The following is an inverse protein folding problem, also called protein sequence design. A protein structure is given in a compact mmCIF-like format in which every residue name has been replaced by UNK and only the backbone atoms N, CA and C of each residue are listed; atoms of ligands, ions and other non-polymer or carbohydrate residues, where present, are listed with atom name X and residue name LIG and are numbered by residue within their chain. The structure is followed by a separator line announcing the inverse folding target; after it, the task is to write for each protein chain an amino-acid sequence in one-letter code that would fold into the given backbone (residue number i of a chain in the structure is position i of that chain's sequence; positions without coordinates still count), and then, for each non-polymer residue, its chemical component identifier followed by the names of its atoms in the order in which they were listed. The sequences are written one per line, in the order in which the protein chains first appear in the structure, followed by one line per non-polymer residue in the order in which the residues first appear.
data_IF_164335520480
#
_entry.id   IF_164335520480
#
_cell.length_a   1.000
_cell.length_b   1.000
_cell.length_c   1.000
_cell.angle_alpha   90.00
_cell.angle_beta   90.00
_cell.angle_gamma   90.00
#
_symmetry.space_group_name_H-M   'P 1'
#
loop_
_entity.id
_entity.type
_entity.pdbx_description
1 polymer ?
#
# COMPACT_ATOMS: atom_id res chain seq x y z
N UNK A 1 16.95 29.56 -6.47
CA UNK A 1 15.93 29.15 -5.86
C UNK A 1 14.52 28.61 -6.50
N UNK A 2 14.26 28.96 -7.47
CA UNK A 2 13.28 28.50 -8.50
C UNK A 2 13.19 26.75 -9.18
N UNK A 3 14.14 26.43 -9.16
CA UNK A 3 14.41 25.07 -9.71
C UNK A 3 13.69 24.18 -8.46
N UNK A 4 14.37 24.22 -7.02
CA UNK A 4 14.16 23.31 -6.03
C UNK A 4 12.74 23.47 -5.47
N UNK A 5 12.00 24.64 -5.85
CA UNK A 5 10.72 24.65 -5.40
C UNK A 5 9.84 24.42 -7.03
N UNK A 6 10.44 23.91 -7.86
CA UNK A 6 9.86 23.53 -8.92
C UNK A 6 9.26 22.02 -8.12
N UNK A 7 10.33 21.53 -8.22
CA UNK A 7 10.99 19.74 -7.77
C UNK A 7 9.74 19.70 -6.27
N UNK A 8 10.00 20.35 -5.79
CA UNK A 8 8.98 20.15 -3.95
C UNK A 8 7.44 20.09 -4.40
N UNK A 9 6.91 21.07 -5.04
CA UNK A 9 5.70 20.93 -6.15
C UNK A 9 5.06 19.92 -6.51
N UNK A 10 6.27 19.75 -7.84
CA UNK A 10 6.70 18.40 -8.47
C UNK A 10 5.94 16.63 -7.38
N UNK A 11 7.27 17.34 -6.53
CA UNK A 11 7.26 16.23 -5.53
C UNK A 11 5.65 15.88 -4.63
N UNK A 12 5.24 17.12 -4.64
CA UNK A 12 3.57 16.82 -3.89
C UNK A 12 2.94 16.42 -4.56
N UNK A 13 2.66 16.71 -5.67
CA UNK A 13 1.76 16.42 -6.90
C UNK A 13 1.91 14.88 -6.98
N UNK A 14 2.45 14.17 -7.21
CA UNK A 14 3.30 12.87 -7.70
C UNK A 14 3.10 12.19 -5.80
N UNK A 15 2.99 12.58 -5.08
CA UNK A 15 2.65 12.08 -3.34
C UNK A 15 1.50 11.67 -3.63
N UNK A 16 0.31 13.18 -3.61
CA UNK A 16 -0.94 12.83 -3.74
C UNK A 16 -1.77 12.20 -5.08
N UNK A 17 -1.12 12.06 -6.32
CA UNK A 17 -1.69 11.23 -6.92
C UNK A 17 -1.05 9.85 -6.77
N UNK A 18 0.08 9.53 -5.98
CA UNK A 18 0.16 7.95 -5.72
C UNK A 18 -0.36 7.74 -4.52
N UNK A 19 -0.78 8.61 -3.77
CA UNK A 19 -1.67 7.79 -2.66
C UNK A 19 -3.34 7.86 -3.37
N UNK A 20 -3.61 8.74 -4.31
CA UNK A 20 -4.87 8.25 -4.91
C UNK A 20 -4.88 7.00 -5.46
N UNK A 21 -4.15 6.52 -6.00
CA UNK A 21 -4.04 5.06 -6.50
C UNK A 21 -3.82 4.13 -5.35
N UNK A 22 -2.92 4.37 -5.02
CA UNK A 22 -2.54 3.02 -3.96
C UNK A 22 -3.76 2.98 -2.60
N UNK A 23 -4.07 4.18 -2.24
CA UNK A 23 -5.35 4.25 -0.98
C UNK A 23 -6.52 4.03 -1.54
N UNK A 24 -6.79 4.67 -2.85
CA UNK A 24 -7.66 4.43 -3.60
C UNK A 24 -7.95 2.91 -4.11
N UNK A 25 -7.06 2.29 -4.57
CA UNK A 25 -6.99 0.96 -5.05
C UNK A 25 -7.48 -0.38 -3.35
N UNK A 26 -6.87 0.23 -2.37
CA UNK A 26 -7.44 -0.29 -1.20
C UNK A 26 -8.89 -0.47 -1.15
N UNK A 27 -9.47 1.08 -0.79
CA UNK A 27 -10.95 1.58 -0.89
C UNK A 27 -11.63 0.47 -1.83
N UNK A 28 -11.33 0.70 -3.34
CA UNK A 28 -12.22 0.37 -4.32
C UNK A 28 -12.15 -1.75 -4.11
N UNK A 29 -10.93 -2.35 -3.52
CA UNK A 29 -10.86 -3.56 -3.31
C UNK A 29 -12.06 -4.03 -1.56
N UNK A 30 -12.05 -2.91 -1.23
CA UNK A 30 -12.69 -3.46 -0.12
C UNK A 30 -14.40 -2.99 -0.68
N UNK A 31 -15.20 -2.36 -1.02
CA UNK A 31 -16.20 -2.42 -1.62
C UNK A 31 -16.62 -3.31 -2.76
N UNK A 32 -15.72 -3.75 -3.65
CA UNK A 32 -15.69 -4.85 -4.08
C UNK A 32 -15.58 -6.16 -4.08
N UNK A 33 -15.08 -6.19 -2.86
CA UNK A 33 -14.32 -7.55 -2.19
C UNK A 33 -14.91 -7.29 -0.72
N UNK A 34 -15.89 -7.32 -0.31
CA UNK A 34 -16.35 -7.21 1.12
C UNK A 34 -16.48 -8.31 2.14
N UNK A 35 -16.33 -9.12 1.46
CA UNK A 35 -16.49 -10.37 2.18
C UNK A 35 -15.52 -11.68 1.78
N UNK A 36 -14.45 -12.63 2.75
CA UNK A 36 -13.42 -13.45 2.59
C UNK A 36 -14.09 -14.25 1.98
N UNK A 37 -13.74 -14.65 0.89
CA UNK A 37 -13.88 -15.83 -0.50
C UNK A 37 -12.50 -16.57 0.17
N UNK A 38 -12.74 -18.26 0.04
CA UNK A 38 -11.54 -18.82 0.26
C UNK A 38 -10.76 -18.93 -1.31
N UNK A 39 -9.53 -19.18 -1.50
CA UNK A 39 -9.16 -19.29 -2.95
C UNK A 39 -9.71 -21.14 -3.69
N UNK A 40 -10.18 -20.92 -4.73
CA UNK A 40 -10.92 -22.48 -5.49
C UNK A 40 -9.87 -22.08 -6.45
N UNK A 41 -8.40 -23.53 -6.24
CA UNK A 41 -7.82 -23.89 -7.42
C UNK A 41 -8.43 -24.66 -8.22
N UNK A 42 -9.33 -25.18 -8.32
CA UNK A 42 -9.98 -25.45 -9.69
C UNK A 42 -10.85 -24.41 -10.75
N UNK A 43 -10.58 -23.48 -9.93
CA UNK A 43 -11.28 -22.22 -10.83
C UNK A 43 -10.00 -21.62 -11.94
N UNK A 44 -9.76 -22.26 -12.81
CA UNK A 44 -8.31 -21.71 -13.00
C UNK A 44 -8.53 -20.08 -14.12
N UNK A 45 -9.93 -20.03 -14.54
CA UNK A 45 -10.53 -19.05 -15.03
C UNK A 45 -10.73 -17.72 -14.39
N UNK A 46 -10.76 -18.01 -13.06
CA UNK A 46 -11.29 -17.23 -12.19
C UNK A 46 -10.05 -16.50 -11.82
N UNK A 47 -9.23 -17.41 -11.36
CA UNK A 47 -7.48 -17.12 -11.13
C UNK A 47 -6.92 -15.96 -11.91
N UNK A 48 -6.98 -16.67 -13.43
CA UNK A 48 -6.18 -15.73 -14.64
C UNK A 48 -7.05 -14.37 -14.63
N UNK A 49 -8.68 -14.36 -14.51
CA UNK A 49 -8.98 -12.84 -14.43
C UNK A 49 -9.04 -12.22 -13.37
N UNK A 50 -8.45 -12.68 -12.42
CA UNK A 50 -7.73 -11.72 -10.83
C UNK A 50 -6.46 -11.56 -11.26
N UNK A 51 -5.96 -11.99 -11.70
CA UNK A 51 -4.15 -11.81 -12.17
C UNK A 51 -4.56 -10.65 -13.47
N UNK A 52 -5.26 -10.81 -13.93
CA UNK A 52 -5.89 -9.87 -15.24
C UNK A 52 -5.66 -8.33 -14.63
N UNK A 53 -6.74 -8.41 -13.04
CA UNK A 53 -7.09 -7.34 -12.31
C UNK A 53 -5.98 -6.74 -11.25
N UNK A 54 -4.97 -7.96 -10.73
CA UNK A 54 -4.12 -7.47 -10.23
C UNK A 54 -3.03 -6.59 -11.09
N UNK A 55 -3.24 -5.01 -11.04
CA UNK A 55 -2.31 -4.13 -11.45
C UNK A 55 -1.12 -3.91 -10.73
N UNK A 56 0.10 -4.27 -10.64
CA UNK A 56 1.07 -4.03 -9.97
C UNK A 56 0.85 -2.38 -9.71
N UNK A 57 0.71 -1.66 -10.65
CA UNK A 57 0.34 -0.01 -10.44
C UNK A 57 0.28 0.56 -8.75
N UNK A 58 -0.63 0.17 -8.02
CA UNK A 58 -1.03 0.37 -6.90
C UNK A 58 0.05 0.35 -6.15
N UNK A 59 1.05 -1.70 -5.95
CA UNK A 59 1.95 -1.18 -5.13
C UNK A 59 3.60 -0.67 -5.57
N UNK A 60 3.79 -0.15 -6.77
CA UNK A 60 4.37 0.75 -6.98
C UNK A 60 3.91 2.22 -6.69
N UNK A 61 2.75 2.62 -6.33
CA UNK A 61 1.99 3.49 -5.90
C UNK A 61 2.66 4.40 -4.36
N UNK A 62 2.34 3.02 -3.83
CA UNK A 62 2.71 3.22 -2.47
C UNK A 62 4.53 3.29 -2.24
N UNK A 63 5.46 2.92 -3.16
CA UNK A 63 6.69 3.24 -2.75
C UNK A 63 6.84 4.54 -3.74
N UNK A 64 6.20 5.05 -4.71
CA UNK A 64 6.43 6.68 -4.84
C UNK A 64 5.75 7.71 -3.57
N UNK A 65 4.85 7.10 -2.88
CA UNK A 65 3.55 8.41 -2.40
C UNK A 65 5.37 8.01 -1.18
N UNK A 66 5.85 6.74 -0.69
CA UNK A 66 6.62 6.60 0.51
C UNK A 66 7.91 7.95 -0.14
N UNK A 67 8.56 7.42 -0.83
CA UNK A 67 9.62 8.20 -1.48
C UNK A 67 9.56 9.66 -1.37
N UNK A 68 8.43 10.26 -2.49
CA UNK A 68 8.75 11.70 -2.29
C UNK A 68 7.63 11.97 -1.20
N UNK A 69 7.13 11.65 0.09
CA UNK A 69 7.04 12.11 1.38
C UNK A 69 7.89 12.05 2.58
N UNK A 70 8.87 11.08 2.15
CA UNK A 70 10.59 11.49 2.85
C UNK A 70 11.13 12.42 1.77
N UNK A 71 11.07 12.84 0.85
CA UNK A 71 11.54 14.02 -0.16
C UNK A 71 11.35 15.20 0.77
N UNK A 72 9.93 15.38 1.18
CA UNK A 72 9.03 16.40 1.28
C UNK A 72 9.52 16.62 2.69
N UNK A 73 9.27 15.84 3.42
CA UNK A 73 10.09 15.74 4.83
C UNK A 73 11.86 16.51 5.04
N UNK A 74 12.45 15.74 4.45
CA UNK A 74 14.18 15.95 3.93
C UNK A 74 13.98 17.93 3.92
N UNK A 75 13.19 17.76 2.91
CA UNK A 75 13.12 19.07 1.98
C UNK A 75 12.70 20.25 3.13
N UNK A 76 11.84 20.15 3.88
CA UNK A 76 11.19 20.99 5.02
C UNK A 76 12.25 21.03 6.37
N UNK A 77 13.28 20.43 5.94
CA UNK A 77 14.13 19.90 7.41
C UNK A 77 12.87 19.38 8.86
N UNK A 78 12.28 18.64 8.32
CA UNK A 78 11.48 18.29 9.06
C UNK A 78 11.67 16.50 9.39
N UNK A 79 12.15 16.28 8.80
CA UNK A 79 12.36 14.29 8.62
C UNK A 79 12.74 13.91 9.89
N UNK A 80 13.82 14.51 10.70
CA UNK A 80 14.25 14.09 11.86
C UNK A 80 12.90 13.75 12.57
N UNK A 81 12.50 15.47 13.69
CA UNK A 81 11.70 15.62 14.17
C UNK A 81 10.09 14.84 13.83
N UNK A 82 10.17 14.36 12.42
CA UNK A 82 8.52 13.57 12.25
C UNK A 82 8.95 12.12 12.24
N UNK A 83 10.06 11.99 12.39
CA UNK A 83 10.40 10.38 12.34
C UNK A 83 10.69 9.97 13.81
N UNK A 84 11.09 10.73 14.80
CA UNK A 84 11.69 10.87 16.13
C UNK A 84 10.56 11.60 16.83
N UNK A 85 8.91 11.64 16.31
CA UNK A 85 8.26 12.00 16.88
C UNK A 85 8.14 12.86 17.71
N UNK A 86 8.49 14.24 17.52
CA UNK A 86 9.24 15.70 18.63
C UNK A 86 8.21 16.33 17.87
N UNK A 87 8.31 17.17 19.15
CA UNK A 87 7.76 18.48 19.15
C UNK A 87 6.46 18.62 18.47
N UNK A 88 5.95 19.86 17.23
CA UNK A 88 4.75 20.16 16.76
C UNK A 88 4.82 18.84 15.47
N UNK A 89 5.99 18.49 15.36
CA UNK A 89 5.58 17.31 14.43
C UNK A 89 5.02 15.72 14.24
N UNK A 90 4.69 15.98 15.79
CA UNK A 90 4.25 14.55 16.16
C UNK A 90 2.95 13.80 15.61
N UNK A 91 1.79 14.62 15.59
CA UNK A 91 0.99 13.92 14.47
C UNK A 91 1.04 14.17 13.24
N UNK A 92 2.03 14.54 12.53
CA UNK A 92 2.49 14.39 10.96
C UNK A 92 3.39 13.03 11.38
N UNK A 93 4.41 12.44 11.87
CA UNK A 93 4.90 11.67 12.24
C UNK A 93 3.88 10.35 12.64
N UNK A 94 3.17 10.11 13.50
CA UNK A 94 2.05 9.41 13.29
C UNK A 94 1.61 8.65 12.50
N UNK A 95 1.20 9.74 11.24
CA UNK A 95 0.89 9.73 9.72
C UNK A 95 2.25 8.76 9.19
N UNK A 96 2.96 9.56 9.07
CA UNK A 96 4.47 9.04 8.18
C UNK A 96 4.86 7.52 8.82
N UNK A 97 4.69 7.04 10.04
CA UNK A 97 4.90 5.49 11.04
C UNK A 97 3.89 4.83 10.37
N UNK A 98 2.46 5.33 10.48
CA UNK A 98 1.33 4.31 10.16
C UNK A 98 1.52 3.99 8.17
N UNK A 99 1.89 4.96 7.77
CA UNK A 99 2.46 5.41 6.28
C UNK A 99 3.60 4.32 5.88
N UNK A 100 4.58 3.98 6.39
CA UNK A 100 5.25 3.27 6.64
C UNK A 100 5.00 1.46 6.90
N UNK A 101 4.44 1.42 7.88
CA UNK A 101 3.86 0.11 8.14
C UNK A 101 3.44 -0.83 7.27
N UNK A 102 1.84 0.22 6.54
CA UNK A 102 1.32 -0.24 5.41
C UNK A 102 1.87 -0.65 4.27
N UNK A 103 3.34 -0.14 3.63
CA UNK A 103 3.88 -0.20 2.53
C UNK A 103 4.66 -1.16 2.85
N UNK A 104 5.62 -1.50 4.19
CA UNK A 104 6.08 -2.94 4.61
C UNK A 104 5.05 -4.03 4.86
N UNK A 105 3.52 -3.49 5.65
CA UNK A 105 2.15 -4.91 4.98
C UNK A 105 2.50 -5.11 3.94
N UNK A 106 2.40 -4.00 3.04
CA UNK A 106 2.00 -4.44 1.13
C UNK A 106 3.22 -5.32 0.95
N UNK A 107 4.92 -5.17 1.17
CA UNK A 107 5.34 -5.41 0.42
C UNK A 107 5.80 -7.03 0.52
N UNK A 108 5.69 -6.70 2.33
CA UNK A 108 6.29 -8.25 3.18
C UNK A 108 5.18 -8.83 3.66
N UNK A 109 4.30 -9.05 3.96
CA UNK A 109 2.83 -9.83 3.79
C UNK A 109 2.43 -10.70 2.92
N UNK A 110 1.06 -9.38 2.51
CA UNK A 110 0.33 -9.07 1.40
C UNK A 110 0.83 -9.79 0.08
N UNK A 111 2.08 -8.91 -0.73
CA UNK A 111 2.51 -9.22 -1.88
C UNK A 111 2.63 -10.91 -2.30
N UNK A 112 3.77 -11.03 -1.08
CA UNK A 112 4.32 -12.75 -0.74
C UNK A 112 3.29 -13.91 -0.92
N UNK A 113 2.03 -13.42 -0.75
CA UNK A 113 1.22 -14.53 -0.29
C UNK A 113 0.13 -14.06 -1.34
N UNK A 114 -0.10 -12.93 -2.24
CA UNK A 114 -1.14 -12.79 -3.40
C UNK A 114 -0.09 -13.17 -4.42
N UNK A 115 0.96 -13.38 -4.56
CA UNK A 115 1.94 -14.23 -5.50
C UNK A 115 1.81 -16.17 -5.47
N UNK A 116 1.44 -16.72 -4.23
CA UNK A 116 0.87 -17.52 -4.62
C UNK A 116 -0.80 -17.81 -4.90
N UNK A 117 -1.68 -16.89 -4.05
CA UNK A 117 -2.63 -17.33 -4.43
C UNK A 117 -3.04 -16.80 -6.00
N UNK A 118 -2.18 -16.41 -6.65
CA UNK A 118 -2.36 -15.90 -8.12
C UNK A 118 -1.48 -17.08 -9.17
N UNK A 119 -0.80 -18.05 -8.49
CA UNK A 119 -0.23 -18.99 -9.07
C UNK A 119 1.33 -18.23 -9.47
N UNK A 120 1.98 -17.22 -9.50
CA UNK A 120 2.53 -16.96 -10.14
C UNK A 120 3.99 -17.71 -8.93
N UNK A 121 3.57 -18.26 -7.82
CA UNK A 121 4.50 -18.93 -7.05
C UNK A 121 4.12 -20.36 -7.01
N UNK A 122 5.04 -21.52 -7.54
CA UNK A 122 3.69 -22.80 -7.10
C UNK A 122 3.48 -22.68 -5.65
N UNK A 123 2.25 -23.41 -5.49
CA UNK A 123 1.82 -23.34 -3.75
C UNK A 123 0.55 -24.64 -3.73
N UNK A 124 0.77 -25.55 -3.39
CA UNK A 124 -0.56 -26.84 -2.77
C UNK A 124 -1.51 -26.02 -2.78
N UNK A 125 -2.79 -26.35 -3.00
CA UNK A 125 -4.06 -26.03 -2.84
C UNK A 125 -4.46 -25.91 -1.74
N UNK A 126 -4.06 -26.11 0.11
CA UNK A 126 -4.07 -26.07 0.81
C UNK A 126 -3.00 -24.07 1.14
N UNK A 127 -1.94 -24.40 0.73
CA UNK A 127 -0.96 -23.13 0.93
C UNK A 127 -2.44 -21.67 0.70
N UNK A 128 -2.33 -22.36 -0.50
CA UNK A 128 -2.92 -21.37 -1.26
C UNK A 128 -4.53 -20.72 -0.77
N UNK A 129 -5.34 -21.30 0.18
CA UNK A 129 -6.41 -21.43 0.41
C UNK A 129 -6.10 -20.82 1.80
N UNK A 130 -5.36 -20.98 2.77
CA UNK A 130 -4.40 -20.38 3.68
C UNK A 130 -4.19 -18.57 3.31
N UNK A 131 -2.88 -18.49 2.27
CA UNK A 131 -2.39 -17.42 1.02
C UNK A 131 -3.61 -16.68 1.46
N UNK A 132 -4.66 -17.06 0.68
CA UNK A 132 -6.02 -15.88 0.27
C UNK A 132 -6.50 -15.50 1.69
N UNK A 133 -6.88 -16.28 2.62
CA UNK A 133 -6.74 -15.02 4.00
C UNK A 133 -6.11 -14.65 4.67
N UNK A 134 -4.60 -14.58 4.83
CA UNK A 134 -3.40 -13.88 4.44
C UNK A 134 -4.28 -12.53 4.01
N UNK A 135 -3.65 -12.38 2.52
CA UNK A 135 -4.20 -11.57 1.56
C UNK A 135 -5.22 -10.85 1.68
N UNK A 136 -6.36 -10.89 2.44
CA UNK A 136 -7.34 -10.45 2.34
C UNK A 136 -7.52 -9.76 3.78
N UNK A 137 -6.89 -10.56 4.86
CA UNK A 137 -6.58 -9.52 5.97
C UNK A 137 -5.19 -8.80 5.93
N UNK A 138 -4.42 -8.68 5.69
CA UNK A 138 -3.12 -7.90 5.31
C UNK A 138 -3.51 -6.73 4.64
N UNK A 139 -4.88 -6.66 3.30
CA UNK A 139 -5.61 -6.17 3.02
C UNK A 139 -6.62 -4.89 4.01
N UNK A 140 -7.13 -5.70 4.30
CA UNK A 140 -8.22 -4.73 5.28
C UNK A 140 -7.27 -3.99 6.06
N UNK A 141 -6.23 -4.60 7.08
CA UNK A 141 -5.24 -3.67 8.06
C UNK A 141 -4.97 -2.61 7.10
N UNK A 142 -4.57 -2.66 6.00
CA UNK A 142 -4.20 -1.57 4.77
C UNK A 142 -5.04 -0.48 5.01
N UNK A 143 -6.10 -0.98 4.27
CA UNK A 143 -7.88 0.06 4.39
C UNK A 143 -8.05 0.88 6.28
N UNK A 144 -7.57 0.14 6.87
CA UNK A 144 -8.31 0.53 8.36
C UNK A 144 -7.15 1.88 8.97
N UNK A 145 -5.98 1.23 8.23
CA UNK A 145 -4.70 2.06 8.98
C UNK A 145 -4.23 3.26 7.64
N UNK A 146 -5.33 3.48 6.62
CA UNK A 146 -4.99 4.52 5.81
C UNK A 146 -6.49 5.70 5.84
N UNK A 147 -7.41 4.67 6.94
CA UNK A 147 -8.14 5.71 7.31
C UNK A 147 -7.61 6.85 8.25
N UNK A 148 -7.01 6.58 9.79
CA UNK A 148 -5.98 6.94 10.67
C UNK A 148 -4.67 7.67 10.29
N UNK A 149 -4.29 7.28 8.77
CA UNK A 149 -3.35 8.08 7.90
C UNK A 149 -3.79 9.36 7.45
N UNK A 150 -4.89 9.51 6.95
CA UNK A 150 -5.53 10.26 6.31
C UNK A 150 -6.27 11.13 6.69
N UNK A 151 -6.94 11.03 8.24
CA UNK A 151 -8.17 11.44 8.73
C UNK A 151 -7.66 11.97 10.41
#
# INVERSE_FOLDING_TARGET
MTFALILDVFARYLHIFSILIWMGHNYANVIQNPFFKPAQPSNREAMTAAMKREHGTFRYASLVALVTGVYMLWFRDMFIDTLTLSGPAVVMGVGVWLGIIMVLNLWFVLWPNQKKVLGFVPASDEERIRCSRITFLSSRTNTILSIATLF
#
